data_IF_091201190628
#
_entry.id   IF_091201190628
#
_cell.length_a   1.000
_cell.length_b   1.000
_cell.length_c   1.000
_cell.angle_alpha   90.00
_cell.angle_beta   90.00
_cell.angle_gamma   90.00
#
_symmetry.space_group_name_H-M   'P 1'
#
loop_
_entity.id
_entity.type
_entity.pdbx_description
1 polymer ?
#
# COMPACT_ATOMS: atom_id res chain seq x y z
N UNK A 1 -15.35 -7.27 -58.88
CA UNK A 1 -14.54 -6.54 -58.31
C UNK A 1 -14.45 -6.10 -56.79
N UNK A 2 -16.33 -6.07 -56.26
CA UNK A 2 -16.05 -5.99 -54.78
C UNK A 2 -15.63 -7.10 -53.96
N UNK A 3 -15.55 -8.15 -54.32
CA UNK A 3 -14.53 -9.74 -53.35
C UNK A 3 -13.17 -9.18 -53.44
N UNK A 4 -12.46 -8.64 -54.52
CA UNK A 4 -11.11 -8.47 -54.40
C UNK A 4 -10.90 -7.23 -53.20
N UNK A 5 -11.80 -6.49 -52.97
CA UNK A 5 -11.65 -5.19 -51.88
C UNK A 5 -11.47 -5.83 -50.50
N UNK A 6 -12.66 -6.74 -50.51
CA UNK A 6 -12.74 -7.19 -49.10
C UNK A 6 -11.76 -8.14 -48.45
N UNK A 7 -10.62 -8.73 -49.66
CA UNK A 7 -9.90 -9.61 -49.42
C UNK A 7 -8.56 -9.23 -48.98
N UNK A 8 -8.23 -7.75 -49.41
CA UNK A 8 -7.13 -7.08 -48.95
C UNK A 8 -7.08 -6.28 -47.90
N UNK A 9 -8.47 -5.90 -47.12
CA UNK A 9 -8.71 -5.46 -46.07
C UNK A 9 -8.14 -6.24 -44.91
N UNK A 10 -8.91 -7.47 -45.20
CA UNK A 10 -8.74 -8.30 -44.13
C UNK A 10 -7.32 -8.55 -44.05
N UNK A 11 -6.00 -8.67 -44.85
CA UNK A 11 -5.23 -9.10 -44.84
C UNK A 11 -4.20 -7.92 -44.13
N UNK A 12 -4.71 -6.70 -44.29
CA UNK A 12 -3.77 -5.87 -43.30
C UNK A 12 -4.18 -5.55 -41.98
N UNK A 13 -5.01 -6.00 -41.77
CA UNK A 13 -5.53 -6.11 -40.19
C UNK A 13 -4.82 -7.12 -39.45
N UNK A 14 -3.63 -8.17 -40.02
CA UNK A 14 -3.13 -9.25 -38.94
C UNK A 14 -1.96 -8.67 -39.02
N UNK A 15 -1.69 -7.06 -39.61
CA UNK A 15 0.02 -7.32 -39.60
C UNK A 15 0.43 -5.83 -38.08
N UNK A 16 -0.65 -5.68 -37.52
CA UNK A 16 -0.21 -4.58 -36.63
C UNK A 16 -0.22 -4.48 -35.27
N UNK A 17 -0.09 -6.05 -34.85
CA UNK A 17 -0.20 -6.88 -33.26
C UNK A 17 1.16 -7.49 -33.59
N UNK A 18 2.51 -7.52 -34.07
CA UNK A 18 4.20 -7.52 -33.15
C UNK A 18 4.54 -5.97 -32.55
N UNK A 19 4.16 -5.62 -31.19
CA UNK A 19 4.65 -4.73 -30.25
C UNK A 19 5.38 -5.61 -29.59
N UNK A 20 6.87 -5.62 -30.22
CA UNK A 20 7.82 -6.19 -29.31
C UNK A 20 8.10 -5.31 -28.48
N UNK A 21 7.52 -6.32 -27.26
CA UNK A 21 7.87 -5.42 -25.78
C UNK A 21 9.11 -6.06 -25.43
N UNK A 22 10.10 -5.41 -24.94
CA UNK A 22 11.20 -5.43 -25.21
C UNK A 22 11.54 -6.15 -23.72
N UNK A 23 11.38 -7.09 -23.98
CA UNK A 23 11.26 -8.38 -22.68
C UNK A 23 12.46 -8.60 -22.03
N UNK A 24 13.64 -7.48 -22.76
CA UNK A 24 15.12 -7.83 -22.25
C UNK A 24 15.05 -6.51 -20.57
N UNK A 25 14.53 -6.00 -20.56
CA UNK A 25 14.30 -4.75 -19.59
C UNK A 25 13.57 -5.38 -18.08
N UNK A 26 12.99 -6.33 -18.09
CA UNK A 26 11.89 -7.07 -17.54
C UNK A 26 13.11 -8.04 -16.79
N UNK A 27 13.68 -8.97 -17.65
CA UNK A 27 14.65 -10.06 -17.22
C UNK A 27 15.54 -9.49 -16.43
N UNK A 28 15.96 -8.44 -16.20
CA UNK A 28 16.84 -7.87 -15.51
C UNK A 28 16.89 -6.98 -14.26
N UNK A 29 15.60 -6.91 -13.88
CA UNK A 29 15.33 -5.49 -12.87
C UNK A 29 14.41 -6.14 -11.50
N UNK A 30 15.22 -5.64 -10.57
CA UNK A 30 14.29 -6.09 -9.17
C UNK A 30 13.67 -4.69 -8.85
N UNK A 31 12.05 -5.14 -8.66
CA UNK A 31 11.25 -4.17 -8.33
C UNK A 31 10.59 -4.20 -6.67
N UNK A 32 10.97 -2.89 -6.79
CA UNK A 32 11.04 -2.81 -4.71
C UNK A 32 9.82 -1.59 -4.05
N UNK A 33 8.59 -2.30 -3.56
CA UNK A 33 7.67 -1.77 -2.58
C UNK A 33 8.29 -0.98 -1.43
N UNK A 34 7.63 0.37 -0.97
CA UNK A 34 8.09 1.09 -0.34
C UNK A 34 6.78 2.01 0.09
N UNK A 35 6.63 2.58 1.69
CA UNK A 35 5.96 3.66 1.67
C UNK A 35 6.46 5.00 2.15
N UNK A 36 5.93 5.82 1.45
CA UNK A 36 6.82 7.89 1.94
C UNK A 36 6.55 7.59 3.34
N UNK A 37 6.50 7.22 4.29
CA UNK A 37 6.62 7.35 5.81
C UNK A 37 8.28 6.98 6.51
N UNK A 38 7.82 7.28 7.82
CA UNK A 38 9.18 7.23 8.71
C UNK A 38 9.44 5.76 9.10
N UNK A 39 8.37 4.98 9.09
CA UNK A 39 8.50 3.38 9.33
C UNK A 39 9.49 2.66 8.41
N UNK A 40 9.35 3.13 6.83
CA UNK A 40 10.06 2.92 5.98
C UNK A 40 11.12 3.65 5.45
N UNK A 41 11.75 4.33 6.70
CA UNK A 41 13.27 5.20 6.53
C UNK A 41 14.48 4.32 5.95
N UNK A 42 14.44 2.91 6.42
CA UNK A 42 15.32 1.80 5.71
C UNK A 42 14.80 2.04 4.10
N UNK A 43 13.75 1.54 3.62
CA UNK A 43 13.73 2.22 1.89
C UNK A 43 14.01 3.25 1.63
N UNK A 44 13.75 4.07 2.08
CA UNK A 44 14.24 5.80 1.75
C UNK A 44 15.29 5.71 1.45
N UNK A 45 16.22 5.90 2.47
CA UNK A 45 17.73 6.08 2.46
C UNK A 45 18.56 5.01 1.45
N UNK A 46 17.95 3.31 1.19
CA UNK A 46 18.47 2.68 0.90
C UNK A 46 18.18 3.16 -1.26
N UNK A 47 17.29 3.78 -1.43
CA UNK A 47 16.74 4.57 -2.69
C UNK A 47 17.60 5.69 -2.33
N UNK A 48 17.95 6.33 -1.87
CA UNK A 48 18.50 7.67 -1.71
C UNK A 48 19.76 7.60 -2.48
N UNK A 49 20.43 6.36 -1.52
CA UNK A 49 21.92 5.91 -1.25
C UNK A 49 22.22 4.75 -2.72
N UNK A 50 21.19 4.76 -3.27
CA UNK A 50 21.09 4.07 -4.16
C UNK A 50 21.92 2.21 -3.97
N UNK A 51 21.89 1.81 -2.62
CA UNK A 51 22.42 0.95 -1.89
C UNK A 51 21.86 -0.50 -2.57
N UNK A 52 21.29 -0.76 -3.37
CA UNK A 52 20.70 -1.88 -4.28
C UNK A 52 21.50 -2.01 -5.32
N UNK A 53 21.38 -0.69 -5.96
CA UNK A 53 21.90 -0.70 -7.65
C UNK A 53 23.59 -0.37 -7.48
N UNK A 54 24.21 -0.66 -6.32
CA UNK A 54 25.32 -0.60 -5.89
C UNK A 54 26.13 -2.11 -5.28
N UNK A 55 25.11 -2.33 -4.72
CA UNK A 55 25.27 -3.77 -4.63
C UNK A 55 25.20 -4.36 -5.50
N UNK A 56 24.13 -4.64 -6.60
CA UNK A 56 23.69 -5.64 -7.83
C UNK A 56 24.63 -5.31 -9.18
N UNK A 57 25.12 -3.99 -9.01
CA UNK A 57 25.94 -3.28 -9.95
C UNK A 57 24.90 -2.78 -11.69
N UNK A 58 25.44 -2.92 -12.74
CA UNK A 58 25.08 -2.30 -13.53
C UNK A 58 24.09 -3.30 -14.32
N UNK A 59 23.77 -4.13 -14.41
CA UNK A 59 22.99 -5.62 -14.80
C UNK A 59 21.68 -5.30 -14.35
N UNK A 60 21.73 -4.93 -13.53
CA UNK A 60 20.02 -4.78 -12.18
C UNK A 60 19.77 -3.97 -12.60
N UNK A 61 18.19 -3.19 -12.84
CA UNK A 61 17.74 -2.21 -12.98
C UNK A 61 16.80 -2.57 -12.05
N UNK A 62 16.98 -1.45 -10.92
CA UNK A 62 16.30 -1.42 -9.65
C UNK A 62 15.28 -0.06 -9.48
N UNK A 63 13.77 -0.67 -9.74
CA UNK A 63 12.79 0.25 -9.75
C UNK A 63 11.74 0.36 -8.30
N UNK A 64 11.94 1.35 -7.60
CA UNK A 64 11.18 1.55 -6.86
C UNK A 64 9.83 2.16 -6.87
N UNK A 65 8.97 1.51 -6.06
CA UNK A 65 7.40 2.05 -6.33
C UNK A 65 6.94 2.41 -4.66
N UNK A 66 6.31 3.61 -4.68
CA UNK A 66 5.59 4.15 -3.07
C UNK A 66 4.12 4.02 -3.23
N UNK A 67 3.84 3.62 -2.40
CA UNK A 67 2.04 2.55 -1.99
C UNK A 67 2.22 3.70 -0.77
N UNK A 68 0.69 3.89 -0.59
CA UNK A 68 -0.02 4.51 0.47
C UNK A 68 -0.28 3.43 1.68
N UNK A 69 -0.37 2.38 1.17
CA UNK A 69 -0.32 1.40 2.53
C UNK A 69 -0.66 -0.19 1.86
N UNK A 70 -0.50 -1.16 3.02
CA UNK A 70 0.20 -2.56 2.75
C UNK A 70 -1.32 -3.06 1.44
N UNK A 71 -2.49 -3.11 1.97
CA UNK A 71 -3.31 -3.58 0.71
C UNK A 71 -3.11 -3.68 -0.44
N UNK A 72 -2.67 -2.18 -0.85
CA UNK A 72 -2.87 -1.79 -2.59
C UNK A 72 -1.17 -2.07 -2.31
N UNK A 73 -0.05 -2.80 -1.82
CA UNK A 73 1.48 -3.05 -2.41
C UNK A 73 1.09 -4.58 -2.18
N UNK A 74 0.70 -5.36 -1.73
CA UNK A 74 -0.30 -6.77 -2.00
C UNK A 74 -0.53 -7.02 -3.05
N UNK A 75 -1.76 -6.03 -3.57
CA UNK A 75 -2.61 -6.36 -4.95
C UNK A 75 -1.04 -6.41 -6.31
N UNK A 76 -0.12 -5.34 -6.25
CA UNK A 76 0.61 -5.20 -6.80
C UNK A 76 1.82 -6.42 -6.88
N UNK A 77 2.05 -6.93 -5.84
CA UNK A 77 2.83 -8.13 -5.19
C UNK A 77 2.32 -9.50 -6.13
N UNK A 78 0.82 -9.59 -5.95
CA UNK A 78 0.17 -10.82 -6.60
C UNK A 78 0.24 -10.21 -8.82
N UNK A 79 -0.02 -9.04 -8.67
CA UNK A 79 -0.09 -8.45 -10.04
C UNK A 79 1.77 -8.83 -10.37
N UNK A 80 2.59 -9.58 -9.86
CA UNK A 80 4.19 -8.84 -10.16
C UNK A 80 4.27 -7.38 -10.41
N UNK A 81 4.05 -6.82 -10.05
CA UNK A 81 4.26 -5.30 -10.77
C UNK A 81 5.41 -4.88 -9.37
N UNK A 82 5.99 -5.89 -8.27
CA UNK A 82 6.72 -5.64 -7.46
C UNK A 82 7.15 -7.00 -7.29
N UNK A 83 8.43 -7.08 -6.78
CA UNK A 83 9.34 -8.92 -6.39
C UNK A 83 9.32 -8.46 -4.84
N UNK A 84 9.50 -7.76 -4.21
CA UNK A 84 10.05 -7.70 -2.53
C UNK A 84 9.45 -6.00 -2.34
N UNK A 85 9.22 -5.96 -0.55
CA UNK A 85 8.54 -4.45 -0.56
C UNK A 85 8.90 -4.86 1.02
N UNK A 86 8.60 -3.14 1.31
CA UNK A 86 8.85 -2.78 2.76
C UNK A 86 7.17 -3.05 3.54
N UNK A 87 6.38 -3.39 3.94
CA UNK A 87 5.22 -3.96 4.10
C UNK A 87 5.02 -3.95 6.06
N UNK A 88 3.72 -3.68 6.07
CA UNK A 88 3.29 -3.83 7.91
C UNK A 88 2.82 -5.29 7.99
N UNK A 89 2.95 -5.91 9.42
CA UNK A 89 2.72 -7.10 9.57
C UNK A 89 1.49 -7.70 9.20
N UNK A 90 0.42 -6.77 9.11
CA UNK A 90 -0.83 -7.76 8.75
C UNK A 90 -1.13 -7.47 7.56
N UNK A 91 -0.82 -7.12 6.59
CA UNK A 91 -1.08 -6.74 5.12
C UNK A 91 -0.48 -8.13 4.87
N UNK A 92 1.21 -8.22 5.40
CA UNK A 92 2.38 -9.12 4.95
C UNK A 92 1.78 -10.84 5.37
N UNK A 93 1.30 -11.06 6.46
CA UNK A 93 0.57 -12.09 6.72
C UNK A 93 -0.47 -12.94 6.29
N UNK A 94 -1.17 -11.75 5.63
CA UNK A 94 -2.50 -11.68 4.66
C UNK A 94 -2.05 -12.36 3.67
N UNK A 95 -0.91 -11.56 3.46
CA UNK A 95 -0.64 -11.70 1.63
C UNK A 95 0.06 -13.41 1.67
N UNK A 96 0.96 -13.88 2.47
CA UNK A 96 1.50 -14.96 3.01
C UNK A 96 -0.12 -16.26 3.23
N UNK A 97 -0.73 -15.75 4.01
CA UNK A 97 -2.35 -16.86 4.41
C UNK A 97 -2.98 -17.15 2.19
N UNK A 98 -3.36 -15.75 2.05
CA UNK A 98 -3.64 -15.87 0.65
C UNK A 98 -3.44 -16.41 -0.66
N UNK A 99 -1.45 -16.43 -0.19
CA UNK A 99 -1.08 -17.56 -1.48
C UNK A 99 0.02 -18.45 -1.24
N UNK A 100 -0.95 -19.00 -0.39
CA UNK A 100 -0.55 -20.17 0.22
C UNK A 100 0.56 -20.59 0.64
N UNK A 101 1.74 -19.58 1.13
CA UNK A 101 2.91 -19.23 1.67
C UNK A 101 4.06 -18.96 0.49
N UNK A 102 3.06 -18.84 -0.72
CA UNK A 102 4.50 -18.39 -1.94
C UNK A 102 5.05 -16.69 -1.50
N UNK A 103 4.15 -15.44 -0.65
CA UNK A 103 4.91 -14.99 0.05
C UNK A 103 5.22 -15.20 1.34
N UNK A 104 6.28 -14.40 1.49
CA UNK A 104 7.22 -14.59 2.87
C UNK A 104 7.44 -13.36 3.73
N UNK A 105 7.75 -13.46 4.46
CA UNK A 105 8.18 -12.28 5.41
C UNK A 105 10.19 -13.13 5.52
N UNK A 106 11.14 -12.06 4.80
CA UNK A 106 12.40 -11.94 4.63
C UNK A 106 13.09 -11.65 6.13
N UNK A 107 12.50 -10.44 6.80
CA UNK A 107 13.24 -9.70 7.91
C UNK A 107 12.24 -9.10 8.24
N UNK A 108 12.57 -8.31 9.79
CA UNK A 108 12.19 -7.65 10.35
C UNK A 108 12.59 -5.95 9.68
N UNK A 109 11.88 -4.82 9.50
CA UNK A 109 12.81 -3.78 9.35
C UNK A 109 12.59 -2.77 10.11
N UNK A 110 11.65 -2.50 10.87
CA UNK A 110 11.16 -1.28 12.02
C UNK A 110 10.08 -1.88 12.65
N UNK A 111 10.32 -1.83 14.33
CA UNK A 111 9.56 -1.78 15.19
C UNK A 111 9.22 -0.06 15.96
N UNK A 112 7.58 -0.62 16.28
CA UNK A 112 7.06 0.31 16.67
C UNK A 112 6.18 1.49 15.41
N UNK A 113 5.70 2.00 15.59
CA UNK A 113 6.08 2.72 14.79
C UNK A 113 4.49 3.73 14.64
N UNK A 114 3.27 3.13 15.10
CA UNK A 114 1.76 3.82 14.98
C UNK A 114 1.75 4.19 16.32
N UNK A 115 1.34 5.25 16.38
CA UNK A 115 0.71 6.16 17.37
C UNK A 115 -0.64 6.65 17.22
N UNK A 116 -1.61 6.72 17.85
CA UNK A 116 -2.96 7.54 18.25
C UNK A 116 -3.06 8.77 18.29
N UNK A 117 -2.98 9.74 16.91
CA UNK A 117 -2.94 11.30 17.88
C UNK A 117 -4.32 11.72 17.52
N UNK A 118 -4.62 13.17 18.16
CA UNK A 118 -5.67 13.62 18.24
C UNK A 118 -5.58 14.95 17.73
N UNK A 119 -6.67 15.41 17.03
CA UNK A 119 -7.07 17.15 16.62
C UNK A 119 -7.16 17.81 17.93
N UNK A 120 -6.01 19.13 17.66
CA UNK A 120 -6.99 19.79 18.69
C UNK A 120 -8.14 20.21 18.84
N UNK A 121 -8.33 20.62 19.93
CA UNK A 121 -9.92 20.99 20.60
C UNK A 121 -10.93 19.35 20.35
N UNK A 122 -10.67 18.61 19.55
CA UNK A 122 -11.18 17.48 20.06
C UNK A 122 -11.95 17.00 20.81
N UNK A 123 -11.93 17.41 22.13
CA UNK A 123 -12.27 16.69 23.85
C UNK A 123 -12.50 14.92 23.48
N UNK A 124 -10.74 14.97 23.51
CA UNK A 124 -10.78 13.16 23.14
C UNK A 124 -9.42 13.24 23.76
N UNK A 125 -9.04 12.68 25.62
CA UNK A 125 -8.51 12.59 26.72
C UNK A 125 -8.15 11.14 26.65
N UNK A 126 -8.89 9.90 26.09
CA UNK A 126 -9.14 8.77 26.35
C UNK A 126 -9.57 8.23 25.22
N UNK A 127 -9.35 7.02 25.28
CA UNK A 127 -9.74 5.77 24.32
C UNK A 127 -11.04 5.70 24.48
N UNK A 128 -11.94 5.93 25.14
CA UNK A 128 -13.01 6.06 25.53
C UNK A 128 -14.18 7.27 24.74
N UNK A 129 -13.20 8.34 24.60
CA UNK A 129 -13.92 9.63 24.07
C UNK A 129 -14.06 9.50 22.66
N UNK A 130 -13.56 8.21 22.26
CA UNK A 130 -13.45 8.29 20.42
C UNK A 130 -15.53 7.64 19.78
N UNK A 131 -15.79 7.65 21.37
CA UNK A 131 -17.25 7.42 20.73
C UNK A 131 -17.97 8.49 20.21
N UNK A 132 -18.58 8.28 19.17
CA UNK A 132 -19.45 9.45 18.26
C UNK A 132 -18.36 10.01 17.46
N UNK A 133 -16.82 10.01 17.51
CA UNK A 133 -15.96 10.28 16.66
C UNK A 133 -15.67 9.33 15.40
N UNK A 134 -14.92 10.89 14.49
CA UNK A 134 -14.14 10.34 13.40
C UNK A 134 -12.76 9.56 13.46
N UNK A 135 -11.66 8.88 13.46
CA UNK A 135 -10.78 8.46 13.46
C UNK A 135 -10.24 7.52 12.30
N UNK A 136 -9.11 8.49 11.71
CA UNK A 136 -8.50 8.17 10.86
C UNK A 136 -7.32 7.21 10.24
N UNK A 137 -7.28 5.82 9.05
CA UNK A 137 -6.53 5.18 9.41
C UNK A 137 -5.92 5.61 7.34
N UNK A 138 -4.72 4.68 6.99
CA UNK A 138 -3.94 5.11 6.09
C UNK A 138 -5.05 4.36 4.81
N UNK A 139 -5.66 2.90 5.43
CA UNK A 139 -6.82 1.89 4.55
C UNK A 139 -7.26 1.22 5.47
N UNK A 140 -8.25 0.50 4.68
CA UNK A 140 -8.77 -0.51 5.64
C UNK A 140 -8.03 -1.75 5.55
N UNK A 141 -7.78 -2.71 6.40
CA UNK A 141 -6.99 -4.34 6.12
C UNK A 141 -5.68 -3.89 6.43
N UNK A 142 -4.78 -2.17 6.69
CA UNK A 142 -3.50 -2.72 7.37
C UNK A 142 -3.88 -2.54 8.41
N UNK A 143 -2.31 -2.20 8.86
CA UNK A 143 -1.69 -2.50 10.01
C UNK A 143 -2.42 -1.58 10.91
N UNK A 144 -2.29 -0.28 11.00
CA UNK A 144 -3.31 0.81 11.95
C UNK A 144 -4.66 0.62 12.04
N UNK A 145 -5.36 -0.05 11.18
CA UNK A 145 -6.71 -0.62 11.15
C UNK A 145 -6.95 -1.86 11.84
N UNK A 146 -6.15 -2.33 11.81
CA UNK A 146 -6.56 -4.10 12.98
C UNK A 146 -5.94 -3.08 14.26
N UNK A 147 -4.94 -2.31 14.31
CA UNK A 147 -4.64 -2.11 15.69
C UNK A 147 -5.51 -1.14 16.62
N UNK A 148 -6.53 -0.47 15.61
CA UNK A 148 -7.65 0.72 16.31
C UNK A 148 -8.82 -0.19 16.30
N UNK A 149 -9.04 -1.21 15.82
CA UNK A 149 -9.93 -2.34 15.78
C UNK A 149 -9.71 -3.30 17.25
N UNK A 150 -8.43 -4.04 17.06
CA UNK A 150 -8.58 -3.72 18.86
C UNK A 150 -8.18 -2.82 20.01
N UNK A 151 -7.75 -1.53 19.80
CA UNK A 151 -8.20 -0.77 21.02
C UNK A 151 -9.29 -0.42 20.94
N UNK A 152 -10.10 -0.23 20.12
CA UNK A 152 -11.68 -0.11 20.49
C UNK A 152 -12.17 -1.12 21.02
N UNK A 153 -12.18 -2.30 20.96
CA UNK A 153 -12.61 -3.79 21.18
C UNK A 153 -12.17 -3.37 22.77
N UNK A 154 -11.03 -3.32 23.03
CA UNK A 154 -10.31 -3.64 24.49
C UNK A 154 -10.66 -2.42 25.20
N UNK A 155 -11.37 -1.66 24.65
CA UNK A 155 -12.38 0.08 25.43
C UNK A 155 -14.07 -0.20 25.63
N UNK A 156 -13.85 -1.36 24.97
CA UNK A 156 -15.56 -1.50 24.72
C UNK A 156 -16.26 -0.74 23.53
N UNK A 157 -15.60 -0.29 23.03
CA UNK A 157 -16.16 0.54 21.92
C UNK A 157 -16.33 -0.38 20.55
N UNK A 158 -16.48 0.46 19.31
CA UNK A 158 -16.90 -0.47 17.86
C UNK A 158 -16.84 0.24 16.75
N UNK A 159 -16.51 0.13 15.63
CA UNK A 159 -16.96 1.03 14.68
C UNK A 159 -18.25 1.11 14.18
N UNK A 160 -18.32 1.95 13.49
CA UNK A 160 -19.90 2.36 12.98
C UNK A 160 -20.54 0.91 12.03
N UNK A 161 -19.47 0.45 10.95
CA UNK A 161 -19.61 -0.88 10.31
C UNK A 161 -20.13 -2.20 10.94
N UNK A 162 -19.30 -1.63 12.52
CA UNK A 162 -20.03 -3.26 13.00
C UNK A 162 -21.15 -2.40 14.50
N UNK A 163 -21.76 -2.17 14.03
CA UNK A 163 -23.07 -1.44 14.88
C UNK A 163 -22.62 -0.95 16.11
N UNK A 164 -21.43 0.08 16.10
CA UNK A 164 -20.56 1.10 17.15
C UNK A 164 -21.07 2.37 16.57
N UNK A 165 -19.94 3.10 17.49
CA UNK A 165 -20.65 4.48 17.10
C UNK A 165 -19.16 5.61 16.75
N UNK A 166 -18.31 4.43 16.24
CA UNK A 166 -17.29 5.11 15.99
C UNK A 166 -16.89 4.91 14.36
N UNK A 167 -16.84 6.06 13.58
CA UNK A 167 -16.26 6.34 12.18
C UNK A 167 -14.81 5.67 11.82
N UNK A 168 -14.84 4.88 11.40
CA UNK A 168 -13.24 5.11 10.71
C UNK A 168 -13.14 5.54 9.48
N UNK A 169 -12.32 6.08 8.96
CA UNK A 169 -12.00 6.56 7.71
C UNK A 169 -10.68 6.48 7.03
N UNK A 170 -10.86 6.04 5.73
CA UNK A 170 -9.40 5.49 4.96
C UNK A 170 -9.41 7.64 4.78
N UNK A 171 -7.71 7.54 4.97
CA UNK A 171 -7.03 9.13 4.31
C UNK A 171 -5.68 8.38 4.46
N UNK A 172 -5.51 9.09 3.56
CA UNK A 172 -3.88 8.94 3.07
C UNK A 172 -2.79 9.26 4.19
N UNK A 173 -1.91 8.89 4.19
CA UNK A 173 -0.63 9.74 5.63
C UNK A 173 -0.34 10.79 5.12
N UNK A 174 -0.06 11.02 4.30
CA UNK A 174 0.24 12.43 3.93
C UNK A 174 -0.95 13.51 3.59
N UNK A 175 -2.65 13.13 4.13
CA UNK A 175 -3.11 14.06 3.97
C UNK A 175 -4.19 14.22 4.98
N UNK A 176 -3.76 13.09 5.92
CA UNK A 176 -4.16 13.10 7.68
C UNK A 176 -3.71 14.51 8.15
N UNK A 177 -2.78 15.19 8.31
CA UNK A 177 -3.08 16.24 8.84
C UNK A 177 -3.51 17.72 8.18
N UNK A 178 -4.05 18.22 6.84
CA UNK A 178 -4.70 18.90 6.66
C UNK A 178 -6.61 18.08 6.80
N UNK A 179 -6.78 17.13 6.64
CA UNK A 179 -7.77 16.20 7.57
C UNK A 179 -8.29 16.49 8.58
N UNK A 180 -7.23 16.58 9.57
CA UNK A 180 -7.39 16.93 10.85
C UNK A 180 -7.17 18.57 11.00
N UNK A 181 -6.56 19.71 10.36
CA UNK A 181 -7.06 20.90 10.18
C UNK A 181 -8.43 21.35 9.68
N UNK A 182 -9.02 20.54 9.11
CA UNK A 182 -10.38 21.12 8.56
C UNK A 182 -11.29 20.40 9.60
N UNK A 183 -11.28 19.54 9.96
CA UNK A 183 -11.70 19.06 11.14
C UNK A 183 -12.30 18.16 10.73
N UNK A 184 -12.60 17.08 9.60
CA UNK A 184 -12.75 16.08 8.59
C UNK A 184 -12.62 14.40 9.29
N UNK A 185 -11.79 14.46 10.57
CA UNK A 185 -11.27 13.98 11.41
C UNK A 185 -11.04 14.38 12.92
N UNK A 186 -11.59 13.36 13.66
CA UNK A 186 -10.86 13.67 15.35
C UNK A 186 -9.64 13.36 15.55
N UNK A 187 -9.06 12.29 14.93
CA UNK A 187 -8.12 11.23 15.68
C UNK A 187 -7.57 10.64 14.11
N UNK A 188 -6.37 9.93 14.33
CA UNK A 188 -6.02 9.19 13.43
C UNK A 188 -4.49 8.79 14.13
#
# INVERSE_FOLDING_TARGET
MKKLILTGIMLLMVLGVSGCRNNNDEANSIKVGYFNNVTHAQALLMKSEKSLENTFGKDINVKWTAFNAGPAEVEALFAGDIDIGYIGPVPAISANVKSNGDVQILSGAAKGGAILIRREGAQISGVKDLAGKTVAIPQIGNTQHLSLLKLLEDSGLKPVTEGGNVTVSAVANADVANAMARGDVDAA
#
